data_IF_714788072468
#
_entry.id   IF_714788072468
#
_cell.length_a   1.000
_cell.length_b   1.000
_cell.length_c   1.000
_cell.angle_alpha   90.00
_cell.angle_beta   90.00
_cell.angle_gamma   90.00
#
_symmetry.space_group_name_H-M   'P 1'
#
loop_
_entity.id
_entity.type
_entity.pdbx_description
1 polymer ?
#
# COMPACT_ATOMS: atom_id res chain seq x y z
N UNK A 1 -30.90 -11.87 32.16
CA UNK A 1 -28.93 -11.37 31.43
C UNK A 1 -28.70 -11.95 30.37
N UNK A 2 -29.98 -11.98 29.12
CA UNK A 2 -29.84 -12.90 27.80
C UNK A 2 -28.97 -12.11 26.69
N UNK A 3 -28.70 -11.06 26.74
CA UNK A 3 -28.87 -9.86 25.84
C UNK A 3 -27.25 -9.53 25.01
N UNK A 4 -26.21 -10.20 26.09
CA UNK A 4 -24.59 -9.69 25.50
C UNK A 4 -24.42 -10.57 24.54
N UNK A 5 -24.77 -11.93 24.51
CA UNK A 5 -23.56 -13.15 24.04
C UNK A 5 -24.38 -12.61 22.41
N UNK A 6 -25.51 -12.23 22.07
CA UNK A 6 -25.97 -12.56 20.14
C UNK A 6 -25.25 -10.90 19.68
N UNK A 7 -24.58 -10.47 20.26
CA UNK A 7 -23.84 -9.09 19.64
C UNK A 7 -22.49 -9.75 19.55
N UNK A 8 -21.82 -10.33 20.12
CA UNK A 8 -20.39 -11.00 20.44
C UNK A 8 -20.09 -11.98 19.33
N UNK A 9 -21.04 -12.97 18.49
CA UNK A 9 -20.95 -13.75 17.49
C UNK A 9 -20.72 -13.07 16.25
N UNK A 10 -21.77 -12.23 15.48
CA UNK A 10 -21.31 -11.48 14.20
C UNK A 10 -20.04 -10.54 14.51
N UNK A 11 -19.38 -10.42 15.24
CA UNK A 11 -17.86 -9.49 15.52
C UNK A 11 -16.93 -10.17 15.60
N UNK A 12 -16.99 -11.87 15.95
CA UNK A 12 -16.28 -12.69 15.84
C UNK A 12 -16.28 -13.49 14.48
N UNK A 13 -17.07 -13.54 14.01
CA UNK A 13 -17.36 -14.25 12.73
C UNK A 13 -16.93 -13.36 11.93
N UNK A 14 -16.84 -12.27 11.28
CA UNK A 14 -16.40 -10.96 10.91
C UNK A 14 -14.91 -10.53 11.09
N UNK A 15 -14.43 -10.89 12.01
CA UNK A 15 -12.89 -11.11 12.49
C UNK A 15 -12.15 -12.42 11.67
N UNK A 16 -13.36 -13.82 11.89
CA UNK A 16 -12.65 -14.99 11.05
C UNK A 16 -12.72 -14.58 9.88
N UNK A 17 -13.33 -14.26 9.23
CA UNK A 17 -13.22 -13.93 7.79
C UNK A 17 -12.46 -13.28 7.28
N UNK A 18 -12.39 -12.04 8.15
CA UNK A 18 -11.53 -11.03 7.79
C UNK A 18 -10.01 -11.37 7.84
N UNK A 19 -9.72 -12.02 8.52
CA UNK A 19 -8.09 -13.10 8.65
C UNK A 19 -7.91 -14.44 7.55
N UNK A 20 -9.29 -14.58 7.21
CA UNK A 20 -8.96 -15.74 6.02
C UNK A 20 -8.76 -14.55 4.63
N UNK A 21 -9.56 -14.14 4.65
CA UNK A 21 -9.03 -13.16 3.30
C UNK A 21 -7.74 -12.74 3.62
N UNK A 22 -7.05 -11.98 4.82
CA UNK A 22 -6.11 -11.83 4.65
C UNK A 22 -4.81 -12.88 4.65
N UNK A 23 -4.73 -13.67 5.22
CA UNK A 23 -4.19 -14.85 4.44
C UNK A 23 -3.89 -15.61 3.51
N UNK A 24 -5.17 -15.05 2.86
CA UNK A 24 -5.55 -15.67 1.21
C UNK A 24 -4.44 -14.59 0.17
N UNK A 25 -5.03 -13.61 0.73
CA UNK A 25 -4.49 -12.29 -0.31
C UNK A 25 -2.60 -12.17 -0.30
N UNK A 26 -2.29 -12.54 1.01
CA UNK A 26 -0.62 -12.78 0.97
C UNK A 26 -0.29 -13.85 0.83
N UNK A 27 -1.19 -14.77 0.50
CA UNK A 27 -0.46 -15.74 0.08
C UNK A 27 -0.55 -15.79 -1.77
N UNK A 28 -1.79 -15.38 -2.32
CA UNK A 28 -1.78 -15.51 -3.89
C UNK A 28 -1.25 -13.97 -4.05
N UNK A 29 -1.38 -12.62 -3.55
CA UNK A 29 -0.69 -11.09 -4.24
C UNK A 29 0.14 -10.56 -3.16
N UNK A 30 0.62 -11.22 -2.07
CA UNK A 30 1.34 -10.65 -1.06
C UNK A 30 0.99 -9.90 -0.32
N UNK A 31 1.90 -9.13 0.40
CA UNK A 31 1.45 -7.97 1.33
C UNK A 31 0.64 -6.78 1.20
N UNK A 32 1.04 -6.37 -0.05
CA UNK A 32 0.25 -4.72 -0.95
C UNK A 32 -0.42 -5.41 -1.65
N UNK A 33 -1.53 -4.93 -1.81
CA UNK A 33 -2.86 -5.98 -2.72
C UNK A 33 -4.00 -3.91 -2.91
N UNK A 34 -4.59 -4.49 -4.03
CA UNK A 34 -5.82 -3.80 -4.67
C UNK A 34 -7.04 -4.02 -4.01
N UNK A 35 -8.11 -3.26 -3.80
CA UNK A 35 -9.32 -3.32 -3.75
C UNK A 35 -9.94 -4.66 -4.70
N UNK A 36 -9.48 -4.86 -5.83
CA UNK A 36 -10.04 -6.04 -6.98
C UNK A 36 -9.36 -7.03 -6.45
N UNK A 37 -8.17 -7.07 -6.16
CA UNK A 37 -7.36 -8.50 -5.37
C UNK A 37 -8.44 -9.15 -4.15
N UNK A 38 -8.64 -7.94 -3.38
CA UNK A 38 -9.16 -8.05 -2.66
C UNK A 38 -10.88 -8.65 -2.50
N UNK A 39 -11.34 -8.51 -3.62
CA UNK A 39 -12.35 -8.77 -4.29
C UNK A 39 -12.48 -9.89 -4.88
N UNK A 40 -11.72 -10.19 -5.74
CA UNK A 40 -11.23 -11.52 -6.24
C UNK A 40 -11.08 -12.15 -5.44
N UNK A 41 -10.13 -12.40 -4.08
CA UNK A 41 -9.93 -13.00 -3.50
C UNK A 41 -11.05 -14.19 -1.94
N UNK A 42 -11.73 -12.82 -2.14
CA UNK A 42 -13.47 -12.56 -1.28
C UNK A 42 -14.10 -13.67 -2.01
N UNK A 43 -14.03 -13.51 -3.40
CA UNK A 43 -15.25 -13.90 -4.28
C UNK A 43 -14.58 -15.72 -3.74
N UNK A 44 -13.49 -16.23 -4.06
CA UNK A 44 -13.23 -17.25 -3.52
C UNK A 44 -13.58 -18.16 -2.19
N UNK A 45 -13.63 -17.08 -1.87
CA UNK A 45 -14.52 -17.47 0.38
C UNK A 45 -15.70 -17.20 0.00
N UNK A 46 -16.38 -16.95 -1.18
CA UNK A 46 -18.28 -17.15 -0.76
C UNK A 46 -18.74 -15.04 -0.32
N UNK A 47 -17.60 -14.42 -0.57
CA UNK A 47 -17.90 -13.36 -0.13
C UNK A 47 -18.31 -12.17 -1.08
N UNK A 48 -19.48 -11.72 -0.76
CA UNK A 48 -20.22 -10.85 -1.83
C UNK A 48 -19.38 -9.48 -2.07
N UNK A 49 -18.94 -8.74 -2.80
CA UNK A 49 -18.02 -7.46 -2.49
C UNK A 49 -18.39 -6.39 -1.81
N UNK A 50 -19.92 -5.97 -1.41
CA UNK A 50 -20.33 -5.26 -0.39
C UNK A 50 -19.64 -5.39 1.19
N UNK A 51 -19.38 -6.77 1.31
CA UNK A 51 -18.57 -7.46 2.52
C UNK A 51 -17.70 -7.55 2.46
N UNK A 52 -16.35 -7.53 1.41
CA UNK A 52 -15.54 -7.52 1.13
C UNK A 52 -15.04 -6.30 1.48
N UNK A 53 -15.78 -5.08 1.18
CA UNK A 53 -15.53 -3.66 1.24
C UNK A 53 -15.57 -3.31 2.95
N UNK A 54 -16.72 -4.01 3.68
CA UNK A 54 -17.17 -3.90 4.87
C UNK A 54 -15.76 -4.24 5.90
N UNK A 55 -15.32 -5.41 5.67
CA UNK A 55 -13.91 -6.13 6.18
C UNK A 55 -13.21 -5.35 5.87
N UNK A 56 -12.09 -5.03 4.76
CA UNK A 56 -11.51 -3.85 4.48
C UNK A 56 -11.39 -2.71 5.60
N UNK A 57 -12.53 -2.12 5.46
CA UNK A 57 -12.71 -0.96 6.28
C UNK A 57 -12.38 -1.26 7.83
N UNK A 58 -13.14 -1.96 8.32
CA UNK A 58 -13.09 -3.10 9.61
C UNK A 58 -11.56 -2.97 9.92
N UNK A 59 -10.75 -3.71 9.37
CA UNK A 59 -9.50 -4.00 9.41
C UNK A 59 -8.29 -3.11 9.14
N UNK A 60 -9.23 -2.04 8.46
CA UNK A 60 -8.16 -0.78 8.24
C UNK A 60 -8.16 0.01 9.23
N UNK A 61 -9.32 0.21 10.13
CA UNK A 61 -9.92 1.24 11.82
C UNK A 61 -8.37 -0.03 12.76
N UNK A 62 -8.06 -1.23 12.18
CA UNK A 62 -7.06 -1.31 13.68
C UNK A 62 -6.10 -1.77 13.34
N UNK A 63 -5.00 -3.00 13.82
CA UNK A 63 -3.65 -2.77 13.43
C UNK A 63 -3.51 -3.93 12.14
N UNK A 64 -4.26 -4.04 11.65
CA UNK A 64 -4.78 -4.95 10.61
C UNK A 64 -3.90 -4.98 9.20
N UNK A 65 -4.38 -3.69 8.65
CA UNK A 65 -4.18 -3.24 7.35
C UNK A 65 -3.77 -1.60 7.94
N UNK A 66 -2.86 -1.41 6.44
CA UNK A 66 -2.55 0.35 6.71
C UNK A 66 -3.36 0.72 5.13
N UNK A 67 -3.76 1.89 4.72
CA UNK A 67 -4.13 2.61 3.81
C UNK A 67 -3.11 2.89 3.02
N UNK A 68 -2.18 2.65 2.08
CA UNK A 68 -1.54 3.43 1.26
C UNK A 68 -1.72 4.57 0.60
N UNK A 69 -2.90 3.98 -0.01
CA UNK A 69 -3.68 5.43 -1.23
C UNK A 69 -4.97 4.62 -1.33
N UNK A 70 -5.83 5.54 -2.00
CA UNK A 70 -7.10 4.73 -2.42
C UNK A 70 -7.08 3.88 -3.49
N UNK A 71 -8.03 2.65 -3.04
CA UNK A 71 -7.71 1.24 -3.60
C UNK A 71 -6.84 0.39 -3.44
N UNK A 72 -5.60 0.80 -2.56
CA UNK A 72 -4.33 -0.08 -1.79
C UNK A 72 -3.87 -0.08 -0.74
N UNK A 73 -3.77 -1.35 -0.34
CA UNK A 73 -3.49 -1.22 1.15
C UNK A 73 -2.54 -2.25 1.14
N UNK A 74 -1.77 -2.52 2.69
CA UNK A 74 -0.93 -3.33 2.85
C UNK A 74 -1.15 -3.52 4.59
N UNK A 75 -0.78 -4.59 4.17
CA UNK A 75 -1.07 -5.76 5.63
C UNK A 75 0.58 -5.37 6.94
N UNK A 76 -0.40 -5.15 7.95
CA UNK A 76 0.35 -4.77 8.94
C UNK A 76 0.56 -5.69 10.27
N UNK A 77 -0.25 -6.74 10.08
CA UNK A 77 -0.64 -7.72 11.34
C UNK A 77 1.24 -8.33 11.45
N UNK A 78 1.78 -8.07 12.95
CA UNK A 78 2.59 -8.82 13.14
C UNK A 78 2.97 -10.49 13.40
N UNK A 79 1.33 -11.40 12.70
CA UNK A 79 1.25 -12.44 12.64
C UNK A 79 1.47 -12.84 11.45
N UNK A 80 2.07 -11.91 10.14
CA UNK A 80 2.27 -11.85 8.48
C UNK A 80 3.28 -11.24 8.37
N UNK A 81 4.97 -11.96 9.46
CA UNK A 81 6.07 -11.83 9.28
C UNK A 81 6.69 -12.02 7.99
N UNK A 82 5.72 -10.65 7.55
CA UNK A 82 6.72 -10.56 5.78
C UNK A 82 7.01 -8.62 6.38
N UNK A 83 8.49 -8.48 6.12
CA UNK A 83 8.62 -7.58 6.05
C UNK A 83 8.48 -7.03 4.74
N UNK A 84 8.04 -5.81 4.51
CA UNK A 84 7.99 -5.54 3.46
C UNK A 84 9.12 -4.52 3.03
N UNK A 85 9.67 -4.34 2.15
CA UNK A 85 10.68 -3.81 1.43
C UNK A 85 9.96 -2.17 0.88
N UNK A 86 10.71 -1.42 1.30
CA UNK A 86 9.86 0.21 1.07
C UNK A 86 9.87 0.39 -0.72
N UNK A 87 10.83 -0.21 -1.40
CA UNK A 87 10.54 0.09 -2.83
C UNK A 87 9.18 -0.70 -3.58
N UNK A 88 8.92 -1.86 -3.07
CA UNK A 88 7.91 -2.36 -3.18
C UNK A 88 6.46 -1.67 -2.87
N UNK A 89 6.09 -0.84 -1.33
CA UNK A 89 5.74 0.45 -1.92
C UNK A 89 5.60 1.36 -2.65
N UNK A 90 7.08 2.18 -2.92
CA UNK A 90 7.12 3.10 -4.17
C UNK A 90 6.31 2.71 -5.22
N UNK A 91 6.63 1.39 -6.19
CA UNK A 91 5.84 0.60 -6.95
C UNK A 91 4.27 0.65 -6.91
N UNK A 92 3.75 0.24 -5.50
CA UNK A 92 2.25 0.56 -5.47
C UNK A 92 1.63 1.55 -5.41
N UNK A 93 2.81 2.63 -5.00
CA UNK A 93 2.02 3.98 -4.54
C UNK A 93 2.41 4.91 -6.47
N UNK A 94 2.78 4.19 -7.31
CA UNK A 94 2.84 5.35 -8.70
C UNK A 94 3.23 4.15 -9.87
N UNK A 95 2.33 3.77 -10.82
CA UNK A 95 2.76 3.03 -11.60
C UNK A 95 2.48 3.83 -13.21
N UNK A 96 3.71 3.25 -13.96
CA UNK A 96 4.97 2.87 -13.44
C UNK A 96 6.21 3.60 -12.86
N UNK A 97 6.87 2.97 -12.26
CA UNK A 97 8.00 3.59 -11.46
C UNK A 97 9.21 3.15 -11.50
N UNK A 98 10.88 3.16 -11.56
CA UNK A 98 11.80 2.41 -11.23
C UNK A 98 12.55 3.17 -10.09
N UNK A 99 12.86 2.26 -9.39
CA UNK A 99 13.82 3.15 -8.22
C UNK A 99 14.95 3.47 -9.07
N UNK A 100 15.24 4.86 -7.90
CA UNK A 100 16.36 5.77 -9.16
C UNK A 100 17.04 6.11 -7.97
N UNK A 101 18.40 7.33 -8.49
CA UNK A 101 19.05 8.22 -7.83
C UNK A 101 19.73 7.74 -6.63
N UNK A 102 19.82 8.28 -5.44
CA UNK A 102 20.82 7.65 -3.98
C UNK A 102 19.75 6.48 -3.62
N UNK A 103 18.48 6.14 -3.98
CA UNK A 103 17.94 5.28 -3.33
C UNK A 103 18.44 3.89 -4.07
N UNK A 104 18.52 4.00 -5.28
CA UNK A 104 19.17 3.08 -6.51
C UNK A 104 20.92 3.00 -5.79
N UNK A 105 21.31 3.75 -6.12
CA UNK A 105 22.92 3.89 -5.54
C UNK A 105 23.15 3.51 -4.15
N UNK A 106 22.33 3.51 -3.03
CA UNK A 106 22.84 2.98 -1.98
C UNK A 106 22.26 1.46 -2.08
N UNK A 107 20.87 1.04 -2.91
CA UNK A 107 20.75 -0.53 -2.77
C UNK A 107 22.03 -1.21 -3.26
N UNK A 108 22.49 -0.71 -4.37
CA UNK A 108 23.83 -1.33 -5.31
C UNK A 108 24.97 -0.92 -4.45
N UNK A 109 25.09 -0.51 -3.43
CA UNK A 109 26.76 -0.02 -2.69
C UNK A 109 27.43 0.73 -3.43
N UNK A 110 26.87 1.46 -4.33
CA UNK A 110 27.53 2.84 -4.99
C UNK A 110 27.87 4.11 -4.22
N UNK A 111 26.95 4.01 -2.93
CA UNK A 111 27.11 5.17 -2.08
C UNK A 111 27.61 4.73 -0.83
N UNK A 112 28.32 5.60 0.23
CA UNK A 112 28.20 5.50 1.73
C UNK A 112 27.30 6.38 2.08
N UNK A 113 26.09 7.31 1.70
CA UNK A 113 25.20 7.81 2.15
C UNK A 113 23.83 7.07 2.36
N UNK A 114 23.13 7.29 2.78
CA UNK A 114 21.70 6.71 3.55
C UNK A 114 20.95 7.41 3.01
N UNK A 115 20.15 7.11 2.03
CA UNK A 115 18.89 8.44 1.56
C UNK A 115 17.93 8.50 2.69
N UNK A 116 17.56 9.58 3.06
CA UNK A 116 15.95 9.90 3.77
C UNK A 116 15.07 9.40 3.39
N UNK A 117 14.99 9.46 2.23
CA UNK A 117 13.80 9.35 1.45
C UNK A 117 13.91 8.11 0.27
N UNK A 118 12.52 7.46 -0.29
CA UNK A 118 12.53 6.63 -1.16
C UNK A 118 12.85 7.62 -2.53
N UNK A 119 13.85 7.63 -3.58
CA UNK A 119 13.60 7.89 -4.47
C UNK A 119 13.07 6.90 -5.71
N UNK A 120 12.21 7.27 -6.44
CA UNK A 120 11.64 6.76 -7.73
C UNK A 120 11.25 7.73 -9.01
N UNK A 121 11.88 7.42 -10.14
CA UNK A 121 11.66 7.94 -11.07
C UNK A 121 10.17 7.17 -12.04
N UNK A 122 9.53 7.96 -12.66
CA UNK A 122 8.07 7.88 -13.77
C UNK A 122 7.99 8.63 -14.93
N UNK A 123 7.35 8.06 -15.89
CA UNK A 123 6.79 8.98 -16.24
C UNK A 123 6.13 9.47 -16.55
N UNK A 124 5.30 9.74 -15.02
CA UNK A 124 3.63 10.27 -14.91
C UNK A 124 3.85 11.25 -14.13
N UNK A 125 2.97 12.01 -14.51
CA UNK A 125 3.03 13.65 -13.46
C UNK A 125 2.27 13.07 -12.15
N UNK A 126 3.04 12.80 -10.98
CA UNK A 126 2.29 12.44 -9.55
C UNK A 126 1.53 13.65 -8.75
N UNK A 127 0.62 13.53 -8.83
CA UNK A 127 -0.28 14.07 -7.74
C UNK A 127 -0.44 13.92 -6.47
N UNK A 128 0.24 13.93 -5.53
CA UNK A 128 0.22 13.57 -4.06
C UNK A 128 -1.59 14.33 -3.13
N UNK A 129 -1.73 13.11 -2.24
CA UNK A 129 -2.70 13.86 -1.58
C UNK A 129 -2.50 15.35 -0.97
N UNK A 130 -1.33 15.84 -0.36
CA UNK A 130 -1.13 17.13 0.07
C UNK A 130 -1.10 18.18 -1.36
N UNK A 131 -0.39 17.78 -2.25
CA UNK A 131 -0.96 18.70 -3.66
C UNK A 131 -2.49 18.82 -4.12
N UNK A 132 -3.34 17.90 -3.76
CA UNK A 132 -4.93 18.32 -3.80
C UNK A 132 -5.31 19.06 -3.01
N UNK A 133 -4.75 18.98 -1.65
CA UNK A 133 -5.09 19.92 -0.65
C UNK A 133 -4.71 21.60 -0.96
N UNK A 134 -3.75 21.93 -1.78
CA UNK A 134 -3.72 23.04 -2.25
C UNK A 134 -2.44 23.55 -1.17
N UNK A 135 -1.85 23.28 -0.35
CA UNK A 135 -0.69 23.29 0.89
C UNK A 135 0.67 23.14 0.46
N UNK A 136 0.81 22.24 -0.52
CA UNK A 136 2.08 22.16 -0.92
C UNK A 136 3.11 22.60 -1.81
N UNK A 137 4.11 23.34 -1.99
CA UNK A 137 5.10 23.57 -2.75
C UNK A 137 5.19 22.53 -3.66
N UNK A 138 5.16 23.16 -5.52
CA UNK A 138 5.22 21.90 -6.11
C UNK A 138 6.90 22.24 -7.02
N UNK A 139 7.85 21.64 -6.65
CA UNK A 139 8.71 21.71 -7.32
C UNK A 139 8.75 20.91 -8.50
N UNK A 140 9.16 21.82 -9.61
CA UNK A 140 8.90 21.18 -11.12
C UNK A 140 9.28 19.83 -11.47
N UNK A 141 8.71 18.89 -11.63
CA UNK A 141 8.90 17.64 -11.71
C UNK A 141 9.44 16.42 -10.37
N UNK A 142 9.19 16.90 -9.43
CA UNK A 142 9.20 16.34 -8.14
C UNK A 142 7.88 16.68 -7.35
N UNK A 143 7.97 15.12 -6.96
CA UNK A 143 6.27 14.82 -5.63
C UNK A 143 6.76 13.97 -4.65
N UNK A 144 6.56 14.49 -3.19
CA UNK A 144 6.67 13.99 -2.38
C UNK A 144 5.55 13.36 -1.61
N UNK A 145 5.76 12.00 -1.57
CA UNK A 145 4.47 11.08 -1.39
C UNK A 145 5.02 10.88 0.02
N UNK A 146 3.73 11.24 1.34
CA UNK A 146 4.04 10.34 2.41
C UNK A 146 3.06 9.51 2.90
N UNK A 147 3.50 8.09 3.26
CA UNK A 147 2.82 7.00 3.66
C UNK A 147 3.61 5.95 4.56
N UNK A 148 2.81 5.70 5.72
CA UNK A 148 3.43 4.40 6.27
C UNK A 148 4.93 5.10 7.40
N UNK A 149 4.61 6.50 7.86
CA UNK A 149 6.11 6.53 7.87
C UNK A 149 7.10 6.80 7.24
N UNK A 150 7.25 7.00 5.80
CA UNK A 150 7.95 6.84 4.93
C UNK A 150 7.52 8.00 4.29
N UNK A 151 8.62 8.38 3.49
CA UNK A 151 8.87 9.43 2.19
C UNK A 151 9.53 9.12 0.84
N UNK A 152 8.36 8.95 -0.07
CA UNK A 152 8.81 8.85 -1.46
C UNK A 152 8.83 10.02 -2.35
N UNK A 153 9.71 9.83 -2.52
CA UNK A 153 10.11 11.05 -4.22
C UNK A 153 9.78 10.69 -4.95
N UNK A 154 8.95 11.30 -6.20
CA UNK A 154 9.25 10.52 -7.30
C UNK A 154 8.91 11.94 -8.53
N UNK A 155 9.95 11.37 -9.11
CA UNK A 155 10.86 12.29 -9.86
C UNK A 155 10.33 11.81 -11.38
N UNK A 156 9.36 12.80 -11.99
CA UNK A 156 9.16 13.05 -13.05
C UNK A 156 10.17 12.66 -14.36
N UNK A 157 10.13 11.87 -15.23
CA UNK A 157 11.28 12.22 -16.61
C UNK A 157 10.61 12.01 -17.67
N UNK A 158 10.90 12.62 -18.94
CA UNK A 158 10.23 12.24 -20.30
C UNK A 158 9.58 10.67 -20.27
N UNK A 159 8.83 10.38 -21.06
CA UNK A 159 8.86 8.92 -21.83
C UNK A 159 9.66 8.33 -22.35
N UNK A 160 10.76 8.93 -22.93
CA UNK A 160 11.47 8.57 -24.03
C UNK A 160 12.79 7.97 -23.06
N UNK A 161 12.98 9.13 -21.89
CA UNK A 161 14.02 8.46 -20.76
C UNK A 161 13.65 7.38 -19.59
N UNK A 162 12.56 7.12 -19.62
CA UNK A 162 12.38 5.98 -19.05
C UNK A 162 11.88 4.78 -20.15
N UNK A 163 13.25 4.14 -20.08
CA UNK A 163 13.32 2.49 -20.38
C UNK A 163 14.76 1.58 -19.77
N UNK A 164 14.63 0.11 -20.21
CA UNK A 164 15.28 -0.45 -19.46
C UNK A 164 14.66 -1.32 -18.22
N UNK A 165 13.38 -1.17 -17.85
CA UNK A 165 12.95 -2.25 -17.02
C UNK A 165 12.61 -3.21 -17.58
#
# INVERSE_FOLDING_TARGET
>A
MSDQTEQALPALYGRTQGLALLERLVAETGPVFTTEDAIAAGAVLGLARPAVNGLLAQLAQGPWLARLKRGVYVVQSPLLSTEIHPFALAAALVQPCAISHWSALAFHGMTTQIPTMIQASTPRAVVTPEMRHGSAYRPRGRAVWRALDLEFEFITVQPAHFFGL
#
